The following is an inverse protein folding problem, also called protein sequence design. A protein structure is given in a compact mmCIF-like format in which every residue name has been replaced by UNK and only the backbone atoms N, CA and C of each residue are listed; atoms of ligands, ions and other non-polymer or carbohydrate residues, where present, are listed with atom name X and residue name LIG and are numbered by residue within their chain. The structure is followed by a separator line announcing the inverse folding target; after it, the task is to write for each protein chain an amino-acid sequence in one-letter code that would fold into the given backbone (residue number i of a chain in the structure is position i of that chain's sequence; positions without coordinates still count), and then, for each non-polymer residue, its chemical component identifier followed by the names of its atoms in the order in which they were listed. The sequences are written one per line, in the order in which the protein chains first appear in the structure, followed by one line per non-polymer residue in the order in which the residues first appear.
data_IF_574247860800
#
_entry.id   IF_574247860800
#
_cell.length_a   1.000
_cell.length_b   1.000
_cell.length_c   1.000
_cell.angle_alpha   90.00
_cell.angle_beta   90.00
_cell.angle_gamma   90.00
#
_symmetry.space_group_name_H-M   'P 1'
#
loop_
_entity.id
_entity.type
_entity.pdbx_description
1 polymer ?
#
# COMPACT_ATOMS: atom_id res chain seq x y z
N UNK A 1 -15.49 9.42 45.40
CA UNK A 1 -16.67 9.03 44.25
C UNK A 1 -15.66 9.28 43.34
N UNK A 2 -15.37 8.25 42.65
CA UNK A 2 -14.03 8.50 41.31
C UNK A 2 -14.97 7.81 40.07
N UNK A 3 -15.49 8.78 39.76
CA UNK A 3 -16.05 8.61 38.50
C UNK A 3 -15.07 8.20 37.30
N UNK A 4 -15.07 7.32 36.87
CA UNK A 4 -14.53 6.51 36.06
C UNK A 4 -15.15 6.36 34.85
N UNK A 5 -15.23 7.40 34.04
CA UNK A 5 -16.23 7.53 32.79
C UNK A 5 -15.43 6.44 31.85
N UNK A 6 -15.89 5.24 31.30
CA UNK A 6 -15.79 4.66 30.61
C UNK A 6 -16.74 5.02 29.50
N UNK A 7 -15.50 5.60 29.03
CA UNK A 7 -15.65 5.77 27.55
C UNK A 7 -15.51 4.70 26.82
N UNK A 8 -16.77 4.52 26.11
CA UNK A 8 -17.38 3.26 25.44
C UNK A 8 -16.66 3.61 24.56
N UNK A 9 -15.44 2.58 24.35
CA UNK A 9 -14.62 2.49 23.00
C UNK A 9 -15.76 2.51 21.92
N UNK A 10 -15.55 3.41 20.91
CA UNK A 10 -16.62 3.90 20.02
C UNK A 10 -15.89 2.74 18.92
N UNK A 11 -16.81 1.87 18.59
CA UNK A 11 -16.43 0.61 17.94
C UNK A 11 -15.79 1.61 16.39
N UNK A 12 -14.28 0.76 16.45
CA UNK A 12 -13.56 1.85 14.84
C UNK A 12 -14.08 1.12 13.61
N UNK A 13 -14.73 2.13 12.65
CA UNK A 13 -15.72 2.53 11.77
C UNK A 13 -15.11 1.26 10.65
N UNK A 14 -15.83 0.92 10.45
CA UNK A 14 -15.53 -0.37 8.99
C UNK A 14 -15.30 0.48 7.62
N UNK A 15 -14.11 -0.07 7.32
CA UNK A 15 -14.64 0.51 5.46
C UNK A 15 -15.67 0.09 5.10
N UNK A 16 -16.42 1.09 4.15
CA UNK A 16 -17.32 0.79 3.41
C UNK A 16 -17.52 -0.20 1.85
N UNK A 17 -18.23 -0.42 1.47
CA UNK A 17 -18.15 -1.24 0.38
C UNK A 17 -17.15 -0.99 -0.85
N UNK A 18 -17.15 0.26 -1.01
CA UNK A 18 -16.49 0.88 -1.99
C UNK A 18 -14.97 0.95 -1.84
N UNK A 19 -14.86 1.38 -0.30
CA UNK A 19 -12.90 1.08 -0.51
C UNK A 19 -12.23 -0.10 -0.08
N UNK A 20 -13.40 -1.31 0.14
CA UNK A 20 -12.58 -2.63 0.33
C UNK A 20 -12.50 -3.11 -1.19
N UNK A 21 -13.53 -2.65 -1.94
CA UNK A 21 -13.35 -3.24 -3.42
C UNK A 21 -11.87 -2.39 -3.87
N UNK A 22 -11.93 -1.14 -3.78
CA UNK A 22 -10.46 -0.24 -4.10
C UNK A 22 -9.15 -1.14 -3.41
N UNK A 23 -9.41 -1.47 -2.19
CA UNK A 23 -8.30 -2.51 -1.54
C UNK A 23 -8.00 -3.82 -2.53
N UNK A 24 -8.87 -4.53 -2.86
CA UNK A 24 -8.91 -5.52 -3.46
C UNK A 24 -8.27 -5.59 -4.82
N UNK A 25 -8.93 -4.27 -5.43
CA UNK A 25 -8.60 -4.05 -6.90
C UNK A 25 -6.80 -3.29 -7.37
N UNK A 26 -6.45 -2.31 -5.88
CA UNK A 26 -5.27 -1.83 -5.95
C UNK A 26 -4.66 -3.09 -5.19
N UNK A 27 -4.71 -4.54 -4.76
CA UNK A 27 -3.93 -5.46 -4.51
C UNK A 27 -3.66 -6.32 -5.44
N UNK A 28 -4.53 -6.47 -6.13
CA UNK A 28 -4.91 -7.08 -7.60
C UNK A 28 -3.71 -6.61 -8.38
N UNK A 29 -3.46 -5.15 -8.46
CA UNK A 29 -3.01 -4.63 -9.68
C UNK A 29 -1.48 -4.71 -9.42
N UNK A 30 -1.08 -4.22 -7.84
CA UNK A 30 -0.06 -4.87 -7.40
C UNK A 30 0.84 -6.17 -7.86
N UNK A 31 0.48 -7.40 -7.85
CA UNK A 31 0.54 -8.32 -8.24
C UNK A 31 0.90 -8.60 -9.73
N UNK A 32 -0.10 -7.79 -10.49
CA UNK A 32 0.07 -7.66 -12.11
C UNK A 32 1.10 -6.89 -12.56
N UNK A 33 1.23 -5.79 -11.54
CA UNK A 33 2.41 -4.73 -11.70
C UNK A 33 3.79 -5.82 -11.56
N UNK A 34 3.68 -6.72 -10.55
CA UNK A 34 5.12 -7.50 -9.92
C UNK A 34 5.21 -8.37 -10.82
N UNK A 35 4.51 -8.63 -11.81
CA UNK A 35 4.28 -9.51 -12.62
C UNK A 35 4.96 -9.33 -14.04
N UNK A 36 4.44 -7.73 -14.42
CA UNK A 36 4.59 -7.20 -15.87
C UNK A 36 6.44 -6.30 -15.88
N UNK A 37 6.44 -6.11 -14.39
CA UNK A 37 7.75 -5.22 -14.36
C UNK A 37 8.80 -6.12 -14.25
N UNK A 38 8.92 -7.20 -13.73
CA UNK A 38 9.92 -8.25 -13.06
C UNK A 38 10.30 -9.29 -14.14
N UNK A 39 9.19 -9.91 -14.76
CA UNK A 39 9.16 -11.04 -15.15
C UNK A 39 9.22 -11.36 -16.99
N UNK A 40 8.28 -9.93 -17.18
CA UNK A 40 8.48 -9.91 -18.88
C UNK A 40 9.54 -8.99 -19.62
N UNK A 41 9.80 -7.97 -18.79
CA UNK A 41 11.04 -7.00 -19.85
C UNK A 41 12.38 -7.75 -20.63
N UNK A 42 12.23 -8.87 -21.15
CA UNK A 42 13.10 -9.62 -21.88
C UNK A 42 12.61 -9.54 -23.30
N UNK A 43 13.29 -8.45 -23.83
CA UNK A 43 13.21 -8.36 -25.26
C UNK A 43 13.81 -7.20 -25.99
N UNK A 44 13.78 -6.98 -27.00
CA UNK A 44 14.67 -6.26 -28.25
C UNK A 44 14.47 -4.66 -28.01
N UNK A 45 13.07 -4.01 -27.56
CA UNK A 45 12.97 -2.93 -26.90
C UNK A 45 12.96 -2.13 -25.83
N UNK A 46 14.07 -2.73 -24.90
CA UNK A 46 14.26 -2.95 -23.30
C UNK A 46 15.91 -2.14 -23.39
N UNK A 47 16.44 -0.77 -22.98
CA UNK A 47 17.58 -0.44 -22.86
C UNK A 47 17.62 -0.30 -21.91
N UNK A 48 19.24 -1.21 -21.41
CA UNK A 48 19.80 -1.11 -19.48
C UNK A 48 20.49 0.38 -19.77
N UNK A 49 20.07 1.39 -18.65
CA UNK A 49 20.34 1.89 -18.11
C UNK A 49 21.60 1.88 -16.65
N UNK A 50 22.90 1.55 -17.11
CA UNK A 50 23.79 1.47 -15.99
C UNK A 50 23.68 2.33 -14.74
N UNK A 51 23.73 3.91 -15.00
CA UNK A 51 24.14 4.52 -14.15
C UNK A 51 22.63 4.84 -12.84
N UNK A 52 21.73 4.27 -13.57
CA UNK A 52 20.88 4.52 -12.55
C UNK A 52 20.10 2.81 -12.38
N UNK A 53 21.00 1.99 -12.68
CA UNK A 53 20.83 0.25 -12.52
C UNK A 53 19.16 -0.07 -13.06
N UNK A 54 18.57 0.28 -14.25
CA UNK A 54 17.80 -0.12 -14.49
C UNK A 54 17.44 -0.34 -15.52
N UNK A 55 16.42 -1.00 -16.15
CA UNK A 55 15.45 -1.53 -17.87
C UNK A 55 14.92 -0.23 -18.20
N UNK A 56 15.29 0.97 -19.21
CA UNK A 56 14.42 1.62 -19.93
C UNK A 56 13.73 0.97 -20.77
N UNK A 57 12.34 1.17 -20.76
CA UNK A 57 11.07 0.43 -22.27
C UNK A 57 10.99 1.86 -23.22
N UNK A 58 11.66 1.11 -24.40
CA UNK A 58 11.78 2.10 -25.70
C UNK A 58 10.23 2.03 -26.65
N UNK A 59 9.45 0.82 -26.47
CA UNK A 59 8.16 0.58 -26.95
C UNK A 59 7.06 1.13 -26.03
N UNK A 60 6.57 2.31 -26.82
CA UNK A 60 5.45 2.89 -25.81
C UNK A 60 4.18 2.18 -25.46
N UNK A 61 3.74 1.27 -26.09
CA UNK A 61 2.61 -0.36 -25.57
C UNK A 61 3.24 -0.88 -24.48
N UNK A 62 4.52 -1.04 -24.46
CA UNK A 62 5.07 -1.94 -23.08
C UNK A 62 5.24 -0.89 -22.43
N UNK A 63 5.60 0.19 -22.30
CA UNK A 63 5.73 1.27 -21.45
C UNK A 63 4.42 1.26 -20.40
N UNK A 64 3.05 1.44 -21.43
CA UNK A 64 2.11 1.38 -20.59
C UNK A 64 1.64 0.06 -20.31
N UNK A 65 1.88 -0.60 -20.41
CA UNK A 65 1.31 -1.96 -20.41
C UNK A 65 2.08 -2.68 -18.46
N UNK A 66 3.79 -2.23 -18.96
CA UNK A 66 4.28 -2.37 -17.67
C UNK A 66 4.32 -1.62 -16.43
N UNK A 67 3.66 -0.19 -16.82
CA UNK A 67 3.86 0.59 -15.66
C UNK A 67 2.27 0.45 -14.86
N UNK A 68 1.23 0.97 -15.87
CA UNK A 68 0.00 1.60 -15.21
C UNK A 68 -0.88 0.81 -14.72
N UNK A 69 -0.45 -0.82 -14.60
CA UNK A 69 -0.70 -1.39 -13.17
C UNK A 69 0.00 -0.94 -12.07
N UNK A 70 0.78 -0.44 -11.58
CA UNK A 70 1.72 0.12 -10.24
C UNK A 70 1.27 1.28 -10.42
N UNK A 71 1.05 2.39 -11.12
CA UNK A 71 0.61 3.61 -10.97
C UNK A 71 -1.16 3.34 -10.66
N UNK A 72 -1.87 2.50 -11.21
CA UNK A 72 -3.28 2.60 -10.50
C UNK A 72 -3.36 2.03 -9.20
N UNK A 73 -2.37 0.70 -8.90
CA UNK A 73 -1.82 0.39 -7.96
C UNK A 73 -1.75 1.16 -6.24
N UNK A 74 -1.04 1.93 -7.00
CA UNK A 74 -0.24 2.61 -5.86
C UNK A 74 -1.45 4.00 -5.75
N UNK A 75 -2.00 4.36 -6.60
CA UNK A 75 -2.82 5.06 -6.34
C UNK A 75 -4.49 4.95 -5.66
N UNK A 76 -5.04 3.19 -6.35
CA UNK A 76 -5.91 2.58 -5.44
C UNK A 76 -5.71 2.52 -3.63
N UNK A 77 -4.77 1.69 -3.50
CA UNK A 77 -4.25 1.74 -2.03
C UNK A 77 -3.89 2.67 -1.22
N UNK A 78 -3.21 4.09 -1.87
CA UNK A 78 -3.32 4.76 -1.16
C UNK A 78 -4.41 5.74 -0.53
N UNK A 79 -5.39 5.79 -1.94
CA UNK A 79 -7.20 6.06 -1.59
C UNK A 79 -7.47 5.41 -0.71
N UNK A 80 -7.42 4.21 -0.43
CA UNK A 80 -8.09 3.33 0.44
C UNK A 80 -7.39 3.19 1.81
N UNK A 81 -5.90 3.76 2.26
CA UNK A 81 -5.23 3.77 3.36
C UNK A 81 -5.48 5.24 3.94
N UNK A 82 -5.78 6.19 3.08
CA UNK A 82 -6.28 7.18 3.32
C UNK A 82 -7.73 7.56 3.79
N UNK A 83 -8.63 6.94 3.32
CA UNK A 83 -9.83 6.71 3.64
C UNK A 83 -9.97 5.55 5.10
N UNK A 84 -9.29 4.42 5.34
CA UNK A 84 -9.10 4.05 6.38
C UNK A 84 -8.12 5.01 7.58
N UNK A 85 -7.61 5.74 7.89
CA UNK A 85 -6.67 6.19 8.28
C UNK A 85 -7.69 7.71 8.90
N UNK A 86 -8.56 8.23 7.58
CA UNK A 86 -9.52 9.04 8.21
C UNK A 86 -10.48 8.68 9.22
N UNK A 87 -11.02 7.52 8.88
CA UNK A 87 -11.98 6.79 10.21
C UNK A 87 -12.06 6.31 11.15
N UNK A 88 -10.37 6.08 11.62
CA UNK A 88 -9.70 5.81 12.85
C UNK A 88 -9.86 7.28 13.91
N UNK A 89 -10.40 8.23 13.48
CA UNK A 89 -11.39 9.46 14.07
C UNK A 89 -11.13 9.30 15.58
N UNK A 90 -10.85 8.20 16.49
CA UNK A 90 -10.92 8.28 17.77
C UNK A 90 -10.48 9.14 18.58
N UNK A 91 -9.29 9.39 18.39
CA UNK A 91 -7.87 9.96 19.40
C UNK A 91 -7.17 10.89 19.13
N UNK A 92 -6.78 12.37 18.98
CA UNK A 92 -5.78 12.78 18.48
C UNK A 92 -4.54 12.82 18.86
N UNK A 93 -3.59 12.24 17.89
CA UNK A 93 -1.88 12.02 18.29
C UNK A 93 -1.12 11.93 17.09
N UNK A 94 0.06 12.59 17.71
CA UNK A 94 1.10 12.99 16.90
C UNK A 94 1.70 12.13 15.47
N UNK A 95 2.05 11.28 15.95
CA UNK A 95 2.18 10.03 14.95
C UNK A 95 0.72 9.38 13.98
N UNK A 96 -0.42 9.66 14.30
CA UNK A 96 -1.40 9.93 12.96
C UNK A 96 -1.51 11.02 11.82
N UNK A 97 -1.16 12.20 12.85
CA UNK A 97 -0.77 13.31 11.63
C UNK A 97 0.37 12.76 10.71
N UNK A 98 1.75 12.29 11.22
CA UNK A 98 2.87 11.75 10.58
C UNK A 98 2.28 11.04 9.85
N UNK A 99 1.50 9.92 9.83
CA UNK A 99 0.88 9.10 8.89
C UNK A 99 0.03 8.99 8.02
N UNK A 100 -0.97 10.59 8.29
CA UNK A 100 -1.85 10.92 7.24
C UNK A 100 -0.83 11.80 6.09
N UNK A 101 0.10 12.67 6.67
CA UNK A 101 1.10 13.14 5.68
C UNK A 101 1.67 12.59 5.06
N UNK A 102 2.42 11.38 5.47
CA UNK A 102 3.02 10.49 4.20
C UNK A 102 2.27 9.46 3.48
N UNK A 103 0.52 9.46 4.03
CA UNK A 103 0.01 9.26 3.03
C UNK A 103 -0.73 9.70 1.83
N UNK A 104 -0.31 11.50 2.15
CA UNK A 104 -0.88 12.46 0.99
C UNK A 104 0.36 12.92 0.27
N UNK A 105 1.75 12.44 1.16
CA UNK A 105 2.74 12.10 -0.38
C UNK A 105 3.15 11.11 -1.02
N UNK A 106 2.67 10.28 -0.24
CA UNK A 106 2.24 8.91 -1.31
C UNK A 106 1.00 9.20 -2.57
N UNK A 107 -0.14 9.88 -2.10
CA UNK A 107 -0.76 10.24 -3.06
C UNK A 107 0.06 11.43 -4.05
N UNK A 108 0.21 12.35 -3.68
CA UNK A 108 1.28 13.48 -5.07
C UNK A 108 2.37 12.58 -5.40
N UNK A 109 3.16 11.41 -5.22
CA UNK A 109 4.18 10.66 -5.57
C UNK A 109 3.08 9.71 -7.13
N UNK A 110 2.16 9.33 -6.42
CA UNK A 110 0.98 8.34 -7.63
C UNK A 110 0.47 9.10 -8.59
N UNK A 111 -0.02 10.67 -8.26
CA UNK A 111 -0.02 11.60 -9.37
C UNK A 111 1.27 11.97 -10.03
N UNK A 112 2.29 11.69 -9.83
CA UNK A 112 3.26 12.28 -10.47
C UNK A 112 3.53 11.11 -11.20
N UNK A 113 3.83 9.91 -10.89
CA UNK A 113 3.60 8.84 -11.99
C UNK A 113 2.87 8.42 -12.64
N UNK A 114 1.52 9.01 -12.47
CA UNK A 114 0.47 8.92 -13.25
C UNK A 114 0.97 10.20 -14.47
N UNK A 115 1.35 11.30 -14.20
CA UNK A 115 1.81 12.33 -15.14
C UNK A 115 2.92 12.05 -15.86
N UNK A 116 3.74 11.04 -15.30
CA UNK A 116 4.64 10.80 -16.09
C UNK A 116 4.31 9.48 -17.10
N UNK A 117 3.52 8.94 -16.57
CA UNK A 117 2.48 7.51 -17.54
C UNK A 117 1.89 8.52 -18.64
N UNK A 118 1.19 9.15 -18.31
CA UNK A 118 0.72 10.42 -19.42
C UNK A 118 1.53 10.54 -20.53
N UNK A 119 3.03 11.35 -19.95
CA UNK A 119 3.92 12.50 -20.42
C UNK A 119 4.56 11.19 -21.50
N UNK A 120 4.60 9.75 -20.69
CA UNK A 120 5.84 8.93 -21.03
C UNK A 120 7.28 9.08 -20.81
N UNK A 121 7.20 10.18 -20.07
CA UNK A 121 8.56 10.53 -18.86
C UNK A 121 8.86 9.41 -17.93
N UNK A 122 9.53 8.45 -18.14
CA UNK A 122 9.84 6.84 -17.27
C UNK A 122 10.36 7.43 -16.03
N UNK A 123 11.83 8.51 -16.11
CA UNK A 123 12.22 9.05 -14.77
C UNK A 123 11.39 9.44 -13.83
N UNK A 124 9.83 9.88 -13.84
CA UNK A 124 9.05 10.50 -13.21
C UNK A 124 7.89 9.63 -13.08
N UNK A 125 7.28 8.71 -13.79
CA UNK A 125 6.48 6.90 -13.61
C UNK A 125 7.75 6.44 -12.29
N UNK A 126 8.37 5.84 -12.77
CA UNK A 126 9.80 5.08 -12.39
C UNK A 126 10.18 5.86 -10.58
N UNK A 127 10.32 6.99 -10.74
CA UNK A 127 10.16 7.83 -9.35
C UNK A 127 9.29 8.35 -8.66
N UNK A 128 8.44 8.42 -9.35
CA UNK A 128 6.66 8.54 -8.45
C UNK A 128 6.25 7.46 -7.99
N UNK A 129 6.33 5.80 -8.98
CA UNK A 129 6.32 5.09 -8.31
C UNK A 129 7.27 4.24 -6.81
N UNK A 130 8.40 4.33 -6.99
CA UNK A 130 9.38 4.06 -6.24
C UNK A 130 8.92 5.22 -4.75
N UNK A 131 9.05 6.17 -4.98
CA UNK A 131 8.69 7.40 -3.91
C UNK A 131 7.52 7.07 -2.84
N UNK A 132 6.27 6.85 -4.12
CA UNK A 132 5.10 6.84 -3.54
C UNK A 132 5.02 5.32 -2.74
N UNK A 133 5.16 4.78 -2.96
CA UNK A 133 5.71 2.93 -2.66
C UNK A 133 5.93 3.34 -1.12
N UNK A 134 7.36 4.05 -1.15
CA UNK A 134 7.80 4.31 0.03
C UNK A 134 7.17 5.14 0.82
N UNK A 135 6.49 6.16 1.07
CA UNK A 135 5.63 6.92 1.84
C UNK A 135 4.41 6.41 1.94
N UNK A 136 3.82 5.50 0.95
CA UNK A 136 2.58 4.82 1.69
C UNK A 136 3.09 3.64 2.73
N UNK A 137 4.05 2.63 2.37
CA UNK A 137 4.67 1.97 3.17
C UNK A 137 5.18 2.63 4.54
N UNK A 138 5.33 3.40 4.38
CA UNK A 138 5.68 4.14 6.18
C UNK A 138 4.67 4.75 6.77
N UNK A 139 3.54 5.20 6.06
CA UNK A 139 2.68 5.81 6.28
C UNK A 139 1.37 4.72 6.62
N UNK A 140 1.51 3.30 6.30
CA UNK A 140 0.70 2.21 6.39
C UNK A 140 1.21 2.10 8.36
N UNK A 141 2.63 1.54 8.22
CA UNK A 141 3.46 1.37 9.20
C UNK A 141 3.18 2.05 10.64
N UNK A 142 3.41 3.45 9.94
CA UNK A 142 3.04 4.44 11.35
C UNK A 142 1.49 4.68 11.76
N UNK A 143 0.86 4.54 10.74
CA UNK A 143 -0.65 3.71 10.88
C UNK A 143 -1.02 2.60 12.09
N UNK A 144 0.06 1.93 11.86
CA UNK A 144 -0.26 0.51 12.44
C UNK A 144 0.27 0.78 14.02
N UNK A 145 1.32 1.17 13.89
CA UNK A 145 1.99 1.74 15.06
C UNK A 145 1.33 2.41 16.11
N UNK A 146 0.17 3.68 15.32
CA UNK A 146 -0.68 4.22 16.67
C UNK A 146 -1.26 3.29 16.94
N UNK A 147 -1.82 2.77 16.12
CA UNK A 147 -3.46 1.78 16.34
C UNK A 147 -2.74 0.79 17.90
N UNK A 148 -1.60 0.37 17.68
CA UNK A 148 -0.61 -0.80 18.44
C UNK A 148 -0.61 0.15 20.13
N UNK A 149 -0.38 1.76 19.93
CA UNK A 149 0.43 2.61 21.44
C UNK A 149 -0.93 3.16 22.07
N UNK A 150 -2.31 3.27 21.00
CA UNK A 150 -3.78 3.23 21.68
C UNK A 150 -4.02 1.88 22.60
N UNK A 151 -4.74 2.55 23.86
CA UNK A 151 -4.44 1.34 24.72
C UNK A 151 -5.15 0.06 24.17
N UNK A 152 -4.45 -1.49 24.73
CA UNK A 152 -5.19 -2.65 24.05
C UNK A 152 -6.16 -3.06 24.11
N UNK A 153 -7.10 -2.72 23.51
CA UNK A 153 -8.40 -3.12 23.52
C UNK A 153 -8.50 -4.43 23.16
N UNK A 154 -9.25 -5.17 24.22
CA UNK A 154 -8.88 -6.96 24.32
C UNK A 154 -9.59 -7.61 23.35
N UNK A 155 -9.82 -6.49 21.67
CA UNK A 155 -10.30 -7.34 20.88
C UNK A 155 -9.63 -7.84 20.25
N UNK A 156 -8.91 -9.23 19.75
CA UNK A 156 -7.92 -9.60 18.75
C UNK A 156 -8.17 -8.94 17.70
N UNK A 157 -9.36 -7.92 16.88
CA UNK A 157 -9.23 -7.66 16.01
C UNK A 157 -8.71 -6.57 16.00
N UNK A 158 -8.29 -5.67 16.73
CA UNK A 158 -7.56 -4.21 16.91
C UNK A 158 -6.29 -4.64 16.97
N UNK A 159 -5.75 -5.68 17.22
CA UNK A 159 -4.40 -6.46 17.13
C UNK A 159 -3.98 -6.96 15.90
N UNK A 160 -4.94 -7.75 15.57
CA UNK A 160 -4.68 -8.20 14.04
C UNK A 160 -4.89 -7.04 12.47
N UNK A 161 -5.66 -5.87 13.00
CA UNK A 161 -5.53 -4.80 11.79
C UNK A 161 -3.82 -4.24 12.39
N UNK A 162 -3.70 -3.66 13.71
CA UNK A 162 -2.55 -2.77 13.75
C UNK A 162 -1.17 -3.76 13.21
N UNK A 163 -1.16 -5.15 13.68
CA UNK A 163 0.31 -5.87 13.19
C UNK A 163 -0.14 -6.30 11.69
N UNK A 164 -1.33 -6.14 10.87
CA UNK A 164 -1.61 -6.19 9.16
C UNK A 164 -0.86 -5.16 8.67
N UNK A 165 -1.42 -3.40 8.77
CA UNK A 165 -0.59 -2.84 8.60
C UNK A 165 0.77 -2.28 8.79
N UNK A 166 1.23 -2.70 10.17
CA UNK A 166 3.00 -2.62 10.26
C UNK A 166 3.26 -3.48 9.43
N UNK A 167 3.12 -5.17 8.96
CA UNK A 167 3.39 -5.94 8.16
C UNK A 167 3.72 -5.27 7.26
N UNK A 168 2.03 -4.96 6.27
CA UNK A 168 2.01 -4.17 5.15
C UNK A 168 2.94 -3.11 4.88
N UNK A 169 2.96 -2.52 5.48
CA UNK A 169 3.54 -1.08 5.81
C UNK A 169 4.82 -1.90 5.31
N UNK A 170 5.78 -2.61 6.43
CA UNK A 170 6.91 -3.60 6.28
C UNK A 170 7.28 -3.72 4.98
N UNK A 171 6.16 -4.30 4.42
CA UNK A 171 6.31 -4.69 2.89
C UNK A 171 6.84 -3.72 2.07
N UNK A 172 6.08 -2.69 2.34
CA UNK A 172 6.00 -1.45 1.39
C UNK A 172 7.37 -0.55 1.33
N UNK A 173 7.86 -0.54 2.54
CA UNK A 173 9.07 -0.07 2.54
C UNK A 173 10.13 -1.13 1.81
N UNK A 174 10.09 -2.41 2.24
CA UNK A 174 10.86 -3.23 1.19
C UNK A 174 10.99 -3.19 -0.25
N UNK A 175 10.03 -3.03 -0.78
CA UNK A 175 9.82 -3.02 -2.30
C UNK A 175 10.72 -1.98 -2.85
N UNK A 176 11.03 -0.69 -2.28
CA UNK A 176 11.55 -0.06 -2.90
C UNK A 176 13.64 -0.29 -2.05
N UNK A 177 13.18 -0.84 -1.11
CA UNK A 177 14.70 -1.15 -1.13
C UNK A 177 15.26 -2.54 -2.02
N UNK A 178 14.75 -3.23 -2.23
CA UNK A 178 15.09 -4.50 -2.95
C UNK A 178 15.29 -4.38 -4.58
N UNK A 179 15.07 -2.66 -5.03
CA UNK A 179 14.89 -3.02 -6.14
C UNK A 179 16.64 -2.16 -6.35
N UNK A 180 16.92 -1.15 -6.25
CA UNK A 180 18.47 -0.89 -5.56
C UNK A 180 19.40 -2.47 -4.92
N UNK A 181 18.68 -2.93 -4.43
CA UNK A 181 19.52 -4.05 -4.24
C UNK A 181 19.17 -5.23 -4.84
N UNK A 182 18.62 -5.45 -5.74
CA UNK A 182 18.69 -6.69 -6.81
C UNK A 182 19.51 -6.14 -7.86
N UNK A 183 19.72 -4.87 -7.94
CA UNK A 183 20.58 -3.90 -9.15
C UNK A 183 21.85 -4.22 -8.71
N UNK A 184 22.41 -3.83 -7.03
CA UNK A 184 23.37 -3.58 -7.24
C UNK A 184 24.22 -5.05 -6.44
N UNK A 185 23.23 -6.10 -6.13
CA UNK A 185 23.90 -6.87 -5.72
C UNK A 185 23.61 -7.99 -6.89
N UNK A 186 23.51 -8.02 -7.82
CA UNK A 186 22.78 -8.50 -9.04
C UNK A 186 22.51 -10.07 -8.20
N UNK A 187 22.07 -10.52 -6.87
CA UNK A 187 22.25 -11.51 -6.59
C UNK A 187 21.10 -12.00 -6.30
N UNK A 188 20.03 -11.21 -6.24
CA UNK A 188 18.62 -11.56 -6.00
C UNK A 188 17.70 -11.68 -7.59
N UNK A 189 17.44 -12.89 -7.34
CA UNK A 189 16.55 -12.99 -8.83
C UNK A 189 15.25 -12.21 -9.26
N UNK A 190 14.83 -12.01 -10.28
CA UNK A 190 13.67 -10.95 -10.60
C UNK A 190 12.11 -11.83 -9.65
N UNK A 191 12.31 -12.56 -9.54
CA UNK A 191 11.38 -13.71 -8.81
C UNK A 191 11.16 -13.12 -7.49
N UNK A 192 11.70 -12.67 -6.32
CA UNK A 192 11.62 -11.80 -5.22
C UNK A 192 11.00 -10.24 -5.28
N UNK A 193 11.12 -9.84 -6.49
CA UNK A 193 10.68 -8.34 -6.55
C UNK A 193 9.25 -8.68 -6.75
N UNK A 194 8.64 -9.61 -8.07
CA UNK A 194 7.93 -10.12 -8.28
C UNK A 194 6.63 -10.60 -6.77
N UNK A 195 7.36 -11.84 -5.84
CA UNK A 195 7.36 -12.22 -4.97
C UNK A 195 6.70 -11.08 -4.07
N UNK A 196 7.72 -10.25 -3.74
CA UNK A 196 7.23 -9.10 -2.90
C UNK A 196 5.96 -8.10 -3.35
N UNK A 197 5.99 -8.00 -4.69
CA UNK A 197 4.79 -6.75 -5.10
C UNK A 197 3.67 -7.73 -4.40
N UNK A 198 3.66 -9.41 -5.02
CA UNK A 198 2.33 -10.33 -4.78
C UNK A 198 1.77 -10.19 -3.74
N UNK A 199 2.74 -10.46 -2.58
CA UNK A 199 2.60 -10.88 -0.83
C UNK A 199 1.85 -9.75 -0.82
N UNK A 200 2.69 -7.81 -0.56
CA UNK A 200 1.77 -6.99 -0.63
C UNK A 200 0.41 -6.45 -1.21
N UNK A 201 0.51 -7.33 -2.22
CA UNK A 201 -1.08 -7.35 -3.50
C UNK A 201 -2.26 -7.92 -2.42
N UNK A 202 -1.78 -9.36 -2.05
CA UNK A 202 -2.49 -10.05 -0.98
C UNK A 202 -2.40 -9.81 0.17
N UNK A 203 -2.20 -8.90 0.73
CA UNK A 203 -2.15 -8.03 1.88
C UNK A 203 -3.13 -7.29 1.68
N UNK A 204 -3.45 -6.91 1.22
CA UNK A 204 -4.09 -5.47 0.75
C UNK A 204 -5.67 -6.17 0.89
N UNK A 205 -5.70 -7.25 -0.13
CA UNK A 205 -6.64 -8.36 -0.59
C UNK A 205 -7.86 -9.26 0.63
N UNK A 206 -6.42 -9.30 1.95
CA UNK A 206 -6.61 -9.78 2.93
C UNK A 206 -7.51 -9.09 4.18
N UNK A 207 -7.01 -7.81 3.88
CA UNK A 207 -7.44 -6.87 4.36
C UNK A 207 -8.90 -6.36 4.38
N UNK A 208 -8.85 -6.46 3.11
CA UNK A 208 -10.44 -6.02 2.41
C UNK A 208 -11.61 -7.10 2.78
N UNK A 209 -11.04 -8.64 2.87
CA UNK A 209 -11.79 -9.44 3.45
C UNK A 209 -12.02 -9.54 4.32
N UNK A 210 -11.45 -9.01 5.63
CA UNK A 210 -11.29 -9.26 7.02
C UNK A 210 -11.89 -8.22 7.65
N UNK A 211 -12.17 -6.88 6.63
CA UNK A 211 -12.94 -5.79 6.98
C UNK A 211 -14.30 -6.25 6.13
N UNK A 212 -14.68 -7.45 5.72
CA UNK A 212 -16.03 -7.75 5.32
C UNK A 212 -16.73 -8.63 5.94
N UNK A 213 -15.61 -10.04 6.90
CA UNK A 213 -15.80 -11.00 7.80
C UNK A 213 -16.72 -10.11 9.36
N UNK A 214 -16.18 -8.67 8.87
CA UNK A 214 -16.57 -7.93 10.41
C UNK A 214 -17.32 -7.38 10.39
N UNK A 215 -17.68 -6.26 9.61
CA UNK A 215 -19.10 -5.73 8.87
C UNK A 215 -20.40 -6.79 8.88
N UNK A 216 -20.01 -8.11 8.47
CA UNK A 216 -21.37 -9.23 8.96
C UNK A 216 -21.55 -9.38 9.82
N UNK A 217 -20.81 -9.54 10.96
CA UNK A 217 -20.48 -10.32 12.14
C UNK A 217 -21.54 -8.82 13.40
N UNK A 218 -20.88 -7.88 13.20
CA UNK A 218 -21.61 -6.31 13.48
C UNK A 218 -23.53 -6.38 12.65
N UNK A 219 -23.61 -7.04 11.56
CA UNK A 219 -25.04 -6.85 11.58
C UNK A 219 -25.71 -7.93 12.22
N UNK A 220 -25.00 -9.47 12.66
CA UNK A 220 -25.86 -9.81 13.46
C UNK A 220 -25.92 -9.76 14.87
N UNK A 221 -24.87 -8.93 15.25
CA UNK A 221 -25.13 -8.80 16.31
C UNK A 221 -25.98 -7.98 17.01
N UNK A 222 -26.87 -6.59 15.69
CA UNK A 222 -27.67 -5.83 16.20
C UNK A 222 -29.13 -6.61 15.91
N UNK A 223 -29.39 -7.84 14.90
CA UNK A 223 -30.46 -8.59 15.01
C UNK A 223 -30.96 -9.60 16.27
N UNK A 224 -29.71 -9.83 16.68
CA UNK A 224 -29.79 -10.35 18.46
C UNK A 224 -30.05 -9.81 19.62
#
# INVERSE_FOLDING_TARGET
MDTRDHGDAQPVPLPGLAIRLIMAFGGALWAAYGYYRFMTPYGRDVLWREDLGYSLILSHGLFILYNLPGVLALLATTWAALSCATALRSVPGKLRTGSQVLLVFAAVFGLTAMAGQLGQIDALTTGGLSFGALFLGLGLFSAGLSVAREKPSSSRLSTMISSGLMLLGGAGVMILLLRPLMFALQMLPMAFGAAACVVFGLGWILLALASRAEAKRRAADVVL
#
